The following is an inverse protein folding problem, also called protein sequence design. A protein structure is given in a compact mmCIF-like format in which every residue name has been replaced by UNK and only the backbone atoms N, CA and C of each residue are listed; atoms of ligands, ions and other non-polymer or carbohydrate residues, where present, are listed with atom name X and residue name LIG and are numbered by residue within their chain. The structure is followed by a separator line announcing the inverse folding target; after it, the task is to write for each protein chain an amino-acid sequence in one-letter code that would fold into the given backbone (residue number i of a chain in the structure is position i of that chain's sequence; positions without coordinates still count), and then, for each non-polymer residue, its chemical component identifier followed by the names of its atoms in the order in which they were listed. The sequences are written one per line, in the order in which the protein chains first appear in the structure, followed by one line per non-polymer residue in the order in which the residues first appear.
data_IF_300915187485
#
_entry.id   IF_300915187485
#
_cell.length_a   1.000
_cell.length_b   1.000
_cell.length_c   1.000
_cell.angle_alpha   90.00
_cell.angle_beta   90.00
_cell.angle_gamma   90.00
#
_symmetry.space_group_name_H-M   'P 1'
#
loop_
_entity.id
_entity.type
_entity.pdbx_description
1 polymer ?
#
# COMPACT_ATOMS: atom_id res chain seq x y z
N UNK A 1 -7.50 -0.76 -6.76
CA UNK A 1 -6.28 -0.94 -6.01
C UNK A 1 -6.89 -1.48 -4.62
N UNK A 2 -6.09 -1.88 -3.58
CA UNK A 2 -6.43 -2.26 -2.43
C UNK A 2 -5.79 -1.30 -1.71
N UNK A 3 -6.16 -1.00 -0.06
CA UNK A 3 -5.68 0.57 0.00
C UNK A 3 -5.44 -0.02 1.28
N UNK A 4 -4.24 -0.79 1.91
CA UNK A 4 -4.45 -0.94 3.71
C UNK A 4 -3.90 0.22 4.49
N UNK A 5 -4.99 0.63 5.00
CA UNK A 5 -5.10 1.98 6.52
C UNK A 5 -5.80 2.81 5.67
N UNK A 6 -6.44 3.87 6.18
CA UNK A 6 -7.23 4.64 6.53
C UNK A 6 -7.00 5.89 6.92
N UNK A 7 -5.16 6.24 6.81
CA UNK A 7 -4.91 7.47 7.69
C UNK A 7 -4.36 8.90 6.40
N UNK A 8 -4.03 9.46 7.22
CA UNK A 8 -3.67 10.80 6.39
C UNK A 8 -2.71 10.36 4.89
N UNK A 9 -1.93 9.48 4.81
CA UNK A 9 -1.45 8.98 3.29
C UNK A 9 -2.79 7.86 2.49
N UNK A 10 -3.37 7.46 3.20
CA UNK A 10 -4.46 6.88 2.89
C UNK A 10 -5.58 8.02 1.88
N UNK A 11 -5.48 9.22 2.27
CA UNK A 11 -6.34 9.88 1.63
C UNK A 11 -5.59 10.32 0.63
N UNK A 12 -4.18 10.78 0.43
CA UNK A 12 -3.32 11.68 -0.49
C UNK A 12 -3.85 10.41 -1.78
N UNK A 13 -3.45 8.91 -1.89
CA UNK A 13 -3.26 7.84 -2.72
C UNK A 13 -5.06 7.89 -2.57
N UNK A 14 -6.08 7.87 -2.23
CA UNK A 14 -7.53 7.89 -2.86
C UNK A 14 -8.20 9.18 -3.50
N UNK A 15 -7.37 10.31 -3.32
CA UNK A 15 -7.29 10.79 -4.02
C UNK A 15 -6.99 10.93 -5.80
N UNK A 16 -5.04 10.61 -5.35
CA UNK A 16 -4.59 10.32 -7.01
C UNK A 16 -5.51 9.20 -7.78
N UNK A 17 -5.63 8.04 -7.10
CA UNK A 17 -6.34 6.48 -7.75
C UNK A 17 -7.43 7.09 -8.47
N UNK A 18 -8.57 8.25 -7.42
CA UNK A 18 -9.85 8.68 -7.78
C UNK A 18 -9.72 9.89 -9.30
N UNK A 19 -8.42 10.21 -9.47
CA UNK A 19 -8.00 11.14 -10.17
C UNK A 19 -7.90 10.26 -11.72
N UNK A 20 -6.99 9.23 -11.54
CA UNK A 20 -6.86 8.40 -12.57
C UNK A 20 -7.76 7.43 -13.11
N UNK A 21 -9.14 7.60 -12.44
CA UNK A 21 -9.91 6.88 -12.95
C UNK A 21 -9.61 5.19 -12.27
N UNK A 22 -9.28 4.72 -11.39
CA UNK A 22 -8.80 3.20 -10.56
C UNK A 22 -9.57 3.53 -9.48
N UNK A 23 -10.68 2.02 -10.04
CA UNK A 23 -11.13 2.00 -8.83
C UNK A 23 -10.93 1.42 -7.12
N UNK A 24 -10.71 1.61 -6.15
CA UNK A 24 -10.41 0.75 -5.12
C UNK A 24 -10.92 0.63 -4.07
N UNK A 25 -10.80 -0.65 -3.39
CA UNK A 25 -11.16 -0.84 -1.99
C UNK A 25 -10.26 -0.29 -0.68
N UNK A 26 -10.91 0.14 0.65
CA UNK A 26 -10.07 0.59 1.57
C UNK A 26 -10.11 -0.48 2.55
N UNK A 27 -9.03 -1.17 2.91
CA UNK A 27 -9.18 -2.10 4.24
C UNK A 27 -8.15 -1.47 5.56
N UNK A 28 -9.24 -2.24 6.31
CA UNK A 28 -9.19 -1.72 8.07
C UNK A 28 -9.32 -2.91 8.72
N UNK A 29 -8.10 -2.65 10.26
CA UNK A 29 -8.45 -3.38 11.21
C UNK A 29 -10.20 -3.73 11.97
N UNK A 30 -9.96 -2.44 12.29
CA UNK A 30 -11.41 -2.21 12.88
C UNK A 30 -12.64 -1.90 11.57
N UNK A 31 -13.51 -1.96 11.90
CA UNK A 31 -15.04 -1.70 10.94
C UNK A 31 -14.86 0.03 10.87
N UNK A 32 -14.88 0.19 9.80
CA UNK A 32 -15.10 1.35 9.07
C UNK A 32 -16.44 1.63 8.05
N UNK A 33 -17.20 2.71 7.96
CA UNK A 33 -17.82 3.21 7.16
C UNK A 33 -17.20 3.22 5.46
N UNK A 34 -17.22 1.71 4.48
CA UNK A 34 -17.32 2.35 3.06
C UNK A 34 -15.83 1.71 3.07
N UNK A 35 -15.41 0.56 4.19
CA UNK A 35 -14.28 0.18 4.39
C UNK A 35 -14.54 -1.61 4.49
N UNK A 36 -13.60 -2.89 3.96
CA UNK A 36 -13.34 -3.73 4.58
C UNK A 36 -12.28 -4.00 5.30
N UNK A 37 -12.74 -5.45 6.55
CA UNK A 37 -11.41 -5.78 6.94
C UNK A 37 -10.36 -6.95 6.59
N UNK A 38 -9.21 -6.80 6.88
CA UNK A 38 -8.34 -7.49 6.33
C UNK A 38 -8.67 -9.04 6.16
N UNK A 39 -9.59 -9.40 7.47
CA UNK A 39 -10.44 -10.73 7.51
C UNK A 39 -11.29 -11.10 5.97
N UNK A 40 -11.76 -10.24 5.39
CA UNK A 40 -12.76 -10.19 4.33
C UNK A 40 -12.33 -10.38 3.15
N UNK A 41 -10.48 -10.35 2.74
CA UNK A 41 -9.60 -10.76 1.74
C UNK A 41 -9.99 -11.94 1.30
N UNK A 42 -10.00 -12.49 -0.27
CA UNK A 42 -10.39 -13.69 -0.57
C UNK A 42 -9.31 -13.49 -1.68
N UNK A 43 -8.75 -15.14 -2.23
CA UNK A 43 -8.39 -15.21 -3.14
C UNK A 43 -8.98 -14.32 -4.50
N UNK A 44 -10.52 -14.44 -4.28
CA UNK A 44 -11.09 -13.59 -5.49
C UNK A 44 -10.64 -11.79 -5.51
N UNK A 45 -10.82 -11.51 -4.65
CA UNK A 45 -10.51 -9.82 -4.18
C UNK A 45 -9.07 -9.68 -4.50
N UNK A 46 -7.93 -10.44 -3.89
CA UNK A 46 -6.74 -10.39 -4.90
C UNK A 46 -6.73 -10.96 -6.05
N UNK A 47 -7.74 -11.80 -7.02
CA UNK A 47 -7.47 -11.64 -8.58
C UNK A 47 -8.24 -10.50 -9.16
N UNK A 48 -8.90 -9.76 -8.67
CA UNK A 48 -9.88 -8.82 -9.45
C UNK A 48 -9.18 -7.49 -8.94
N UNK A 49 -8.20 -7.44 -7.93
CA UNK A 49 -7.42 -6.12 -7.20
C UNK A 49 -5.67 -6.15 -7.18
N UNK A 50 -5.02 -6.15 -8.45
CA UNK A 50 -3.93 -6.49 -8.78
C UNK A 50 -2.65 -5.76 -8.13
N UNK A 51 -3.29 -4.26 -7.64
CA UNK A 51 -2.53 -3.10 -6.94
C UNK A 51 -2.52 -3.07 -5.24
N UNK A 52 -2.11 -3.45 -4.80
CA UNK A 52 -1.83 -3.35 -3.76
C UNK A 52 -1.02 -2.42 -2.66
N UNK A 53 -1.83 -1.38 -1.82
CA UNK A 53 -0.87 -0.10 -1.42
C UNK A 53 -1.10 -0.36 -0.04
N UNK A 54 -0.11 -0.25 0.93
CA UNK A 54 0.49 -0.20 2.08
C UNK A 54 0.68 1.42 2.54
N UNK A 55 -0.32 1.84 3.07
CA UNK A 55 -0.47 3.30 3.60
C UNK A 55 -0.42 3.23 5.45
N UNK A 56 -0.10 1.93 6.25
CA UNK A 56 -0.15 1.60 7.02
C UNK A 56 1.30 1.95 7.75
N UNK A 57 1.96 2.26 9.28
CA UNK A 57 3.09 1.65 9.33
C UNK A 57 3.68 0.35 9.91
N UNK A 58 3.09 -0.08 8.99
CA UNK A 58 3.39 -1.79 9.65
C UNK A 58 4.50 -1.65 8.79
N UNK A 59 5.75 -2.58 9.10
CA UNK A 59 6.79 -2.66 8.96
C UNK A 59 7.85 -1.55 8.92
N UNK A 60 7.48 -0.89 9.66
CA UNK A 60 8.46 0.39 10.20
C UNK A 60 8.91 -0.22 11.53
N UNK A 61 10.04 0.60 12.37
CA UNK A 61 10.91 0.00 13.48
C UNK A 61 9.76 0.95 14.74
N UNK A 62 9.77 0.10 15.97
CA UNK A 62 10.69 -0.58 16.09
C UNK A 62 10.16 -2.21 15.58
N UNK A 63 8.59 -1.97 14.64
CA UNK A 63 8.02 -3.31 14.54
C UNK A 63 8.32 -4.08 13.50
N UNK A 64 9.68 -4.46 12.70
CA UNK A 64 9.99 -4.73 11.47
C UNK A 64 9.11 -5.78 10.91
N UNK A 65 9.14 -6.57 11.39
CA UNK A 65 8.42 -7.78 11.44
C UNK A 65 6.82 -7.59 11.34
N UNK A 66 6.18 -6.63 11.25
CA UNK A 66 5.02 -6.66 10.95
C UNK A 66 4.57 -5.97 9.65
N UNK A 67 3.67 -6.61 9.30
CA UNK A 67 3.08 -6.67 7.58
C UNK A 67 1.31 -6.73 7.28
N UNK A 68 1.22 -6.41 6.30
CA UNK A 68 -0.54 -6.09 6.34
C UNK A 68 -0.81 -7.88 6.12
N UNK A 69 -1.53 -8.18 7.03
CA UNK A 69 -2.20 -9.89 7.33
C UNK A 69 -3.48 -10.20 6.24
N UNK A 70 -2.68 -10.25 4.65
CA UNK A 70 -3.41 -10.58 3.37
C UNK A 70 -3.15 -12.16 2.87
N UNK A 71 -4.02 -12.72 2.55
CA UNK A 71 -3.26 -14.61 2.04
C UNK A 71 -2.32 -14.23 1.22
N UNK A 72 -1.48 -13.76 1.33
CA UNK A 72 0.07 -13.67 0.40
C UNK A 72 0.16 -15.14 -0.62
N UNK A 73 -0.50 -16.41 -0.03
CA UNK A 73 -0.18 -17.50 -1.27
C UNK A 73 -1.05 -17.11 -2.36
N UNK A 74 -2.19 -16.66 -2.49
CA UNK A 74 -2.63 -16.14 -4.24
C UNK A 74 -2.43 -14.80 -4.71
N UNK A 75 -1.11 -13.90 -4.31
CA UNK A 75 -0.24 -13.58 -5.15
C UNK A 75 0.39 -14.20 -6.41
N UNK A 76 0.88 -13.22 -7.35
CA UNK A 76 0.95 -13.32 -8.82
C UNK A 76 1.81 -12.79 -8.97
N UNK A 77 2.80 -12.91 -10.23
CA UNK A 77 3.41 -11.88 -10.94
C UNK A 77 2.73 -10.92 -11.88
N UNK A 78 1.33 -10.60 -11.18
CA UNK A 78 0.44 -9.55 -12.14
C UNK A 78 0.10 -8.73 -11.09
N UNK A 79 0.49 -8.36 -9.42
CA UNK A 79 0.37 -7.73 -8.67
C UNK A 79 1.71 -6.75 -8.36
N UNK A 80 1.41 -6.10 -8.16
CA UNK A 80 1.97 -4.69 -7.83
C UNK A 80 1.97 -4.45 -6.02
N UNK A 81 2.76 -4.44 -5.14
CA UNK A 81 3.05 -4.89 -4.09
C UNK A 81 3.90 -3.13 -3.74
N UNK A 82 3.16 -2.12 -3.37
CA UNK A 82 3.75 -0.55 -2.97
C UNK A 82 3.76 -0.56 -1.92
N UNK A 83 4.48 -0.37 -0.67
CA UNK A 83 4.58 -0.11 0.20
C UNK A 83 5.48 1.70 0.53
N UNK A 84 4.34 2.41 0.96
CA UNK A 84 4.86 3.84 1.27
C UNK A 84 5.71 3.68 2.47
N UNK A 85 6.14 3.15 3.10
CA UNK A 85 7.34 3.09 3.94
C UNK A 85 8.91 2.56 3.31
N UNK A 86 9.76 3.07 3.64
CA UNK A 86 10.84 3.06 2.72
C UNK A 86 12.07 2.87 3.68
N UNK A 87 11.86 2.63 4.85
CA UNK A 87 13.00 2.41 5.65
C UNK A 87 12.31 0.93 6.81
N UNK A 88 12.54 0.11 6.47
CA UNK A 88 13.39 -0.36 5.63
C UNK A 88 13.36 -0.50 4.34
N UNK A 89 14.53 -0.92 3.83
CA UNK A 89 14.08 -1.17 1.91
C UNK A 89 13.00 -1.57 1.42
N UNK A 90 13.19 -2.74 1.94
CA UNK A 90 12.05 -3.80 1.51
C UNK A 90 11.82 -4.38 2.69
N UNK A 91 10.34 -3.96 3.01
CA UNK A 91 9.61 -4.37 3.99
C UNK A 91 9.07 -6.03 4.07
N UNK A 92 9.22 -6.56 5.66
CA UNK A 92 7.91 -7.56 5.61
C UNK A 92 6.90 -7.72 4.60
N UNK A 93 6.17 -6.96 4.08
CA UNK A 93 5.40 -7.17 3.41
C UNK A 93 5.52 -6.85 2.00
N UNK A 94 6.62 -6.37 1.82
CA UNK A 94 7.25 -6.36 0.25
C UNK A 94 8.31 -7.65 0.00
N UNK A 95 8.77 -8.28 0.71
CA UNK A 95 9.57 -9.10 1.14
C UNK A 95 8.70 -10.89 0.41
N UNK A 96 7.53 -10.81 1.27
CA UNK A 96 6.49 -11.27 1.03
C UNK A 96 5.63 -11.75 -0.09
N UNK A 97 5.71 -10.34 -0.66
CA UNK A 97 4.88 -10.13 -1.92
C UNK A 97 5.90 -10.53 -2.84
N UNK A 98 6.96 -10.33 -2.83
CA UNK A 98 8.24 -10.43 -4.27
C UNK A 98 8.93 -11.94 -3.96
N UNK A 99 8.53 -13.09 -2.79
CA UNK A 99 8.73 -14.37 -2.75
C UNK A 99 7.34 -14.76 -3.68
N UNK A 100 6.34 -14.19 -3.65
CA UNK A 100 4.84 -14.58 -4.63
C UNK A 100 5.28 -14.52 -6.13
N UNK A 101 6.43 -13.87 -6.62
CA UNK A 101 6.80 -13.37 -7.50
C UNK A 101 6.08 -11.82 -8.18
N UNK A 102 5.47 -11.56 -7.32
CA UNK A 102 4.90 -9.97 -7.72
C UNK A 102 5.88 -8.95 -7.39
N UNK A 103 5.68 -8.13 -8.20
CA UNK A 103 6.27 -6.51 -8.32
C UNK A 103 6.66 -6.32 -7.50
N UNK A 104 7.22 -5.37 -6.60
CA UNK A 104 7.35 -4.39 -5.46
C UNK A 104 8.13 -2.86 -5.87
N UNK A 105 7.49 -2.11 -5.07
CA UNK A 105 8.27 -0.60 -4.98
C UNK A 105 8.07 0.13 -3.39
N UNK A 106 8.52 0.67 -2.88
CA UNK A 106 8.86 0.96 -1.88
C UNK A 106 8.28 2.66 -2.06
N UNK A 107 8.69 3.45 -0.97
CA UNK A 107 8.26 4.85 -0.86
C UNK A 107 9.19 5.81 -0.71
N UNK A 108 10.77 5.51 -1.40
CA UNK A 108 11.47 6.35 -1.15
C UNK A 108 11.55 7.29 -2.31
N UNK A 109 11.39 6.66 -3.21
CA UNK A 109 11.07 8.03 -4.87
C UNK A 109 9.55 9.06 -4.20
N UNK A 110 8.95 8.04 -3.83
CA UNK A 110 7.83 8.87 -2.93
C UNK A 110 8.25 10.14 -2.28
N UNK A 111 8.99 10.03 -1.42
CA UNK A 111 9.60 11.04 -0.02
C UNK A 111 9.94 11.93 -1.27
N UNK A 112 11.08 11.68 -2.13
CA UNK A 112 12.10 12.62 -2.54
C UNK A 112 11.16 13.58 -3.74
N UNK A 113 10.14 12.71 -4.27
CA UNK A 113 9.04 13.57 -5.39
C UNK A 113 8.92 14.90 -4.54
N UNK A 114 8.14 14.11 -3.41
CA UNK A 114 7.22 15.25 -2.27
C UNK A 114 8.19 16.61 -2.32
N UNK A 115 9.29 16.12 -1.48
CA UNK A 115 9.92 16.48 -0.84
C UNK A 115 10.60 18.13 -2.19
N UNK A 116 11.07 17.67 -3.45
CA UNK A 116 11.48 18.63 -4.60
C UNK A 116 10.45 19.54 -5.18
N UNK A 117 9.00 18.94 -4.92
CA UNK A 117 7.25 19.58 -4.84
C UNK A 117 7.48 20.44 -3.59
N UNK A 118 7.86 20.22 -2.50
CA UNK A 118 7.43 21.64 -1.49
C UNK A 118 8.28 21.91 -1.95
N UNK A 119 9.50 22.08 -2.06
CA UNK A 119 10.36 23.21 -2.63
C UNK A 119 10.50 24.38 -3.16
N UNK A 120 9.65 23.73 -4.65
CA UNK A 120 9.35 24.68 -5.29
C UNK A 120 8.35 25.30 -4.61
N UNK A 121 7.06 25.01 -3.93
CA UNK A 121 5.95 25.63 -3.76
C UNK A 121 6.56 27.23 -2.54
N UNK A 122 7.67 26.36 -1.77
CA UNK A 122 7.63 27.49 -0.84
C UNK A 122 8.90 28.49 -1.54
N UNK A 123 9.36 28.31 -2.41
CA UNK A 123 10.67 29.50 -3.58
C UNK A 123 9.55 29.12 -4.48
N UNK A 124 8.08 29.33 -4.50
CA UNK A 124 7.29 30.22 -5.61
C UNK A 124 6.70 31.54 -5.04
#
# INVERSE_FOLDING_TARGET
ALIFGDGGAAKAVKYVLGKLGIPFLVVVRNPAPGAILYSAITAEILDEYKLLIDTTPLGMLPNLDSFPPIPYQFLTPQHLAYDLVYNPEETAFLTKAKEKGAKIKNGLEMLYLQAERSWYIWNS
#
